data_IF_708651527497
#
_entry.id   IF_708651527497
#
_cell.length_a   1.000
_cell.length_b   1.000
_cell.length_c   1.000
_cell.angle_alpha   90.00
_cell.angle_beta   90.00
_cell.angle_gamma   90.00
#
_symmetry.space_group_name_H-M   'P 1'
#
loop_
_entity.id
_entity.type
_entity.pdbx_description
1 polymer ?
#
# COMPACT_ATOMS: atom_id res chain seq x y z
N UNK A 1 -49.29 -4.70 -8.85
CA UNK A 1 -49.05 -5.25 -9.54
C UNK A 1 -47.26 -6.04 -9.32
N UNK A 2 -47.15 -6.81 -9.42
CA UNK A 2 -46.28 -7.85 -8.99
C UNK A 2 -45.41 -8.80 -9.54
N UNK A 3 -44.41 -8.51 -10.56
CA UNK A 3 -44.25 -9.57 -11.41
C UNK A 3 -43.13 -10.67 -10.88
N UNK A 4 -44.03 -11.78 -10.73
CA UNK A 4 -43.21 -13.03 -11.35
C UNK A 4 -41.78 -13.18 -12.06
N UNK A 5 -40.52 -13.61 -11.52
CA UNK A 5 -39.73 -14.30 -12.14
C UNK A 5 -40.00 -15.58 -12.07
N UNK A 6 -40.02 -16.46 -13.32
CA UNK A 6 -39.87 -17.85 -13.11
C UNK A 6 -38.61 -18.10 -13.18
N UNK A 7 -37.93 -19.49 -12.57
CA UNK A 7 -36.43 -20.06 -13.02
C UNK A 7 -37.19 -21.64 -13.83
N UNK A 8 -36.68 -21.64 -14.59
CA UNK A 8 -36.44 -22.69 -15.53
C UNK A 8 -35.51 -23.33 -16.41
N UNK A 9 -35.38 -24.33 -15.82
CA UNK A 9 -34.52 -25.72 -16.20
C UNK A 9 -33.76 -25.80 -17.59
N UNK A 10 -32.27 -26.09 -16.62
CA UNK A 10 -31.56 -26.74 -18.14
C UNK A 10 -30.91 -27.88 -17.62
N UNK A 11 -31.18 -28.73 -18.24
CA UNK A 11 -30.74 -30.48 -18.04
C UNK A 11 -29.25 -31.50 -18.16
N UNK A 12 -29.14 -31.87 -17.31
CA UNK A 12 -27.81 -32.52 -17.24
C UNK A 12 -27.41 -33.14 -18.71
N UNK A 13 -25.82 -33.24 -19.65
CA UNK A 13 -25.80 -34.32 -20.05
C UNK A 13 -23.82 -34.71 -20.27
N UNK A 14 -23.10 -35.14 -19.27
CA UNK A 14 -22.15 -36.03 -19.87
C UNK A 14 -21.52 -35.82 -21.64
N UNK A 15 -20.11 -36.17 -20.96
CA UNK A 15 -19.11 -36.34 -21.67
C UNK A 15 -17.77 -36.68 -21.28
N UNK A 16 -17.94 -38.27 -20.97
CA UNK A 16 -16.26 -39.03 -21.29
C UNK A 16 -15.07 -37.99 -22.50
N UNK A 17 -13.85 -38.08 -22.30
CA UNK A 17 -13.22 -39.27 -23.09
C UNK A 17 -11.78 -38.20 -22.19
N UNK A 18 -11.30 -39.27 -21.91
CA UNK A 18 -9.25 -39.17 -21.74
C UNK A 18 -8.91 -40.49 -22.42
N UNK A 19 -7.47 -39.81 -23.05
CA UNK A 19 -6.70 -40.78 -23.38
C UNK A 19 -5.04 -40.44 -22.54
N UNK A 20 -4.76 -41.78 -22.75
CA UNK A 20 -3.25 -42.18 -22.41
C UNK A 20 -1.94 -40.74 -22.62
N UNK A 21 -0.86 -40.78 -22.08
CA UNK A 21 0.84 -41.83 -22.14
C UNK A 21 1.38 -41.62 -21.16
N UNK A 22 1.59 -43.12 -20.88
CA UNK A 22 2.80 -43.72 -20.43
C UNK A 22 3.89 -43.06 -19.96
N UNK A 23 4.03 -43.24 -18.26
CA UNK A 23 5.02 -44.63 -18.30
C UNK A 23 6.40 -44.70 -18.21
N UNK A 24 7.07 -44.00 -17.16
CA UNK A 24 8.64 -43.10 -17.36
C UNK A 24 9.86 -44.19 -17.63
N UNK A 25 10.90 -44.46 -18.47
CA UNK A 25 11.67 -45.42 -18.55
C UNK A 25 12.74 -44.60 -17.74
N UNK A 26 13.53 -45.69 -16.91
CA UNK A 26 14.82 -45.14 -16.42
C UNK A 26 15.88 -44.87 -17.61
N UNK A 27 17.19 -44.93 -17.03
CA UNK A 27 18.09 -45.71 -16.74
C UNK A 27 18.56 -45.32 -15.17
N UNK A 28 19.01 -46.11 -14.60
CA UNK A 28 20.48 -46.34 -13.25
C UNK A 28 21.40 -46.19 -13.97
N UNK A 29 22.10 -45.25 -13.59
CA UNK A 29 23.90 -45.06 -13.86
C UNK A 29 24.42 -44.49 -12.40
N UNK A 30 25.35 -46.03 -11.73
CA UNK A 30 25.92 -45.78 -10.84
C UNK A 30 27.02 -45.01 -10.30
N UNK A 31 27.38 -44.48 -9.61
CA UNK A 31 28.67 -43.58 -9.07
C UNK A 31 28.64 -43.51 -7.47
N UNK A 32 30.01 -44.27 -7.20
CA UNK A 32 29.79 -44.09 -5.96
C UNK A 32 31.12 -43.05 -5.28
N UNK A 33 31.07 -41.88 -5.19
CA UNK A 33 31.76 -40.73 -4.52
C UNK A 33 31.80 -40.33 -3.25
N UNK A 34 32.08 -40.78 -2.53
CA UNK A 34 32.57 -40.37 -1.04
C UNK A 34 33.32 -38.85 -1.38
N UNK A 35 32.60 -37.69 -0.74
CA UNK A 35 33.57 -36.91 0.10
C UNK A 35 32.80 -36.02 1.06
N UNK A 36 33.30 -35.30 2.15
CA UNK A 36 33.31 -35.36 4.02
C UNK A 36 32.85 -33.88 3.66
N UNK A 37 32.15 -33.63 4.81
CA UNK A 37 31.99 -32.47 5.15
C UNK A 37 33.08 -31.70 5.55
N UNK A 38 33.28 -30.43 5.68
CA UNK A 38 33.99 -29.91 6.20
C UNK A 38 33.25 -28.25 6.95
N UNK A 39 32.86 -27.99 8.16
CA UNK A 39 32.64 -26.50 8.66
C UNK A 39 33.85 -25.76 7.94
N UNK A 40 32.96 -24.16 8.55
CA UNK A 40 33.58 -23.08 8.89
C UNK A 40 34.66 -22.27 7.76
N UNK A 41 33.69 -20.79 7.07
CA UNK A 41 34.87 -20.12 6.76
C UNK A 41 34.18 -18.62 6.92
N UNK A 42 34.39 -18.18 7.98
CA UNK A 42 34.20 -17.03 8.06
C UNK A 42 35.06 -15.76 7.39
N UNK A 43 34.77 -14.87 6.37
CA UNK A 43 35.35 -14.08 5.96
C UNK A 43 34.39 -12.83 5.54
N UNK A 44 35.13 -11.68 6.36
CA UNK A 44 34.83 -10.19 6.05
C UNK A 44 34.77 -9.38 4.76
N UNK A 45 34.25 -9.06 4.17
CA UNK A 45 34.53 -8.03 3.22
C UNK A 45 33.94 -6.77 3.71
N UNK A 46 35.25 -6.07 3.73
CA UNK A 46 35.50 -4.32 3.61
C UNK A 46 35.80 -3.56 2.41
N UNK A 47 35.30 -2.90 2.71
CA UNK A 47 35.36 -1.23 1.48
C UNK A 47 35.85 -1.23 0.27
N UNK A 48 35.45 -0.79 -0.55
CA UNK A 48 35.89 0.78 -1.16
C UNK A 48 34.76 0.60 -2.58
N UNK A 49 33.89 2.03 -2.49
CA UNK A 49 33.64 3.04 -2.76
C UNK A 49 34.38 3.86 -4.02
N UNK A 50 33.62 3.56 -4.78
CA UNK A 50 33.65 4.93 -5.97
C UNK A 50 32.11 5.23 -6.86
N UNK A 51 31.57 6.25 -5.99
CA UNK A 51 31.72 7.86 -7.06
C UNK A 51 30.88 8.11 -8.03
N UNK A 52 30.24 8.69 -7.72
CA UNK A 52 29.10 9.70 -8.49
C UNK A 52 28.11 9.57 -9.55
N UNK A 53 26.97 9.36 -9.63
CA UNK A 53 26.27 10.11 -10.23
C UNK A 53 25.37 10.90 -9.60
N UNK A 54 25.24 11.98 -9.64
CA UNK A 54 24.80 13.26 -9.30
C UNK A 54 23.34 13.17 -10.17
N UNK A 55 22.02 12.98 -9.49
CA UNK A 55 20.82 13.48 -10.35
C UNK A 55 19.68 13.93 -9.17
N UNK A 56 19.82 15.21 -8.71
CA UNK A 56 18.76 16.15 -8.28
C UNK A 56 17.46 14.78 -7.49
N UNK A 57 17.59 13.97 -6.55
CA UNK A 57 16.73 13.43 -6.03
C UNK A 57 16.24 14.73 -5.05
N UNK A 58 14.95 15.14 -5.69
CA UNK A 58 14.16 16.18 -4.84
C UNK A 58 13.56 15.24 -3.70
N UNK A 59 14.03 15.97 -2.48
CA UNK A 59 13.99 15.02 -1.46
C UNK A 59 12.76 15.07 -0.49
N UNK A 60 11.61 14.45 -0.38
CA UNK A 60 10.73 14.08 0.03
C UNK A 60 11.53 14.43 1.72
N UNK A 61 11.48 15.64 2.30
CA UNK A 61 11.91 15.95 3.66
C UNK A 61 11.36 14.55 4.53
N UNK A 62 12.48 13.67 4.85
CA UNK A 62 12.05 12.96 6.19
C UNK A 62 12.14 13.72 7.60
N UNK A 63 11.03 14.35 7.75
CA UNK A 63 10.87 15.10 8.81
C UNK A 63 10.07 13.75 9.75
N UNK A 64 10.88 13.40 10.77
CA UNK A 64 10.58 12.56 11.78
C UNK A 64 9.72 12.95 12.36
N UNK A 65 8.03 12.45 12.28
CA UNK A 65 6.65 12.96 12.54
C UNK A 65 6.65 12.56 13.94
N UNK A 66 6.73 13.12 15.34
CA UNK A 66 6.63 13.02 16.73
C UNK A 66 5.06 12.85 17.01
N UNK A 67 4.84 11.84 17.67
CA UNK A 67 3.34 11.78 18.06
C UNK A 67 3.09 12.87 19.25
N UNK A 68 3.59 13.41 19.62
CA UNK A 68 3.27 14.07 20.37
C UNK A 68 2.93 15.97 20.22
N UNK A 69 1.43 15.85 19.60
CA UNK A 69 1.28 17.06 19.90
C UNK A 69 0.70 17.82 21.01
N UNK A 70 0.64 18.78 21.25
CA UNK A 70 0.11 19.57 22.70
C UNK A 70 -1.09 20.42 22.62
N UNK A 71 -1.93 20.27 21.48
CA UNK A 71 -2.75 20.96 20.88
C UNK A 71 -4.26 20.62 21.53
N UNK A 72 -5.00 22.11 22.07
CA UNK A 72 -5.95 22.53 22.47
C UNK A 72 -7.03 20.86 22.07
N UNK A 73 -7.94 20.93 23.19
CA UNK A 73 -8.34 19.19 23.26
C UNK A 73 -9.47 18.89 22.49
N UNK A 74 -9.87 20.30 20.70
CA UNK A 74 -10.75 19.94 20.49
C UNK A 74 -10.15 19.90 19.29
N UNK A 75 -8.61 20.23 18.50
CA UNK A 75 -8.33 20.05 17.58
C UNK A 75 -8.48 18.82 16.47
N UNK A 76 -8.96 19.49 15.10
CA UNK A 76 -9.41 18.07 14.18
C UNK A 76 -8.98 19.11 12.78
N UNK A 77 -9.15 17.73 11.80
CA UNK A 77 -8.20 17.87 10.16
C UNK A 77 -9.56 17.59 9.41
N UNK A 78 -9.60 17.80 8.67
CA UNK A 78 -10.90 17.96 7.94
C UNK A 78 -9.90 17.18 6.67
N UNK A 79 -10.38 15.96 6.31
CA UNK A 79 -9.55 15.41 5.26
C UNK A 79 -10.07 15.36 4.05
N UNK A 80 -10.05 15.64 2.78
CA UNK A 80 -10.47 15.45 1.72
C UNK A 80 -9.46 14.62 0.63
N UNK A 81 -10.52 13.39 -0.26
CA UNK A 81 -9.30 12.75 -1.01
C UNK A 81 -9.67 12.81 -2.11
N UNK A 82 -9.35 13.61 -3.22
CA UNK A 82 -9.77 14.47 -4.61
C UNK A 82 -8.98 13.20 -5.18
N UNK A 83 -10.06 12.26 -6.37
CA UNK A 83 -9.41 10.92 -7.02
C UNK A 83 -8.29 11.98 -8.37
N UNK A 84 -7.73 11.82 -8.56
CA UNK A 84 -6.62 11.96 -9.71
C UNK A 84 -7.07 11.43 -10.95
N UNK A 85 -7.42 10.58 -11.39
CA UNK A 85 -8.63 9.36 -12.08
C UNK A 85 -10.00 9.59 -11.90
N UNK A 86 -10.49 9.15 -12.98
CA UNK A 86 -11.79 9.14 -13.34
C UNK A 86 -12.02 7.40 -12.63
N UNK A 87 -12.80 6.77 -11.45
CA UNK A 87 -13.37 5.52 -11.41
C UNK A 87 -12.63 5.29 -10.02
N UNK A 88 -11.98 6.19 -9.15
CA UNK A 88 -11.76 6.38 -8.20
C UNK A 88 -12.49 6.75 -6.86
N UNK A 89 -13.29 6.07 -5.89
CA UNK A 89 -13.95 6.99 -4.97
C UNK A 89 -13.44 8.38 -4.23
N UNK A 90 -14.54 9.45 -4.69
CA UNK A 90 -14.31 10.56 -3.66
C UNK A 90 -14.18 10.11 -2.26
N UNK A 91 -13.59 10.55 -0.94
CA UNK A 91 -13.53 10.78 0.03
C UNK A 91 -13.49 12.03 0.95
N UNK A 92 -14.47 12.48 2.28
CA UNK A 92 -13.77 12.96 3.29
C UNK A 92 -14.59 12.32 4.88
N UNK A 93 -13.45 12.66 5.25
CA UNK A 93 -13.30 12.61 6.84
C UNK A 93 -13.09 13.56 7.49
N UNK A 94 -12.85 13.40 9.35
CA UNK A 94 -12.69 14.10 10.10
C UNK A 94 -11.84 13.29 10.88
N UNK A 95 -10.55 13.88 10.75
CA UNK A 95 -9.40 13.11 11.87
C UNK A 95 -8.75 14.12 13.00
N UNK A 96 -9.20 13.24 14.80
CA UNK A 96 -8.64 14.07 15.58
C UNK A 96 -9.07 13.40 17.11
N UNK A 97 -8.30 14.02 18.08
CA UNK A 97 -8.18 13.52 18.90
C UNK A 97 -9.19 13.40 19.92
N UNK A 98 -10.18 12.21 19.99
CA UNK A 98 -11.08 11.74 20.42
C UNK A 98 -11.64 10.75 19.74
N UNK A 99 -11.78 11.08 18.05
CA UNK A 99 -12.46 10.54 17.35
C UNK A 99 -10.93 9.71 16.00
N UNK A 100 -11.57 9.17 15.31
CA UNK A 100 -10.70 8.52 14.50
C UNK A 100 -9.52 9.50 13.78
N UNK A 101 -7.95 8.42 14.86
CA UNK A 101 -6.86 9.20 14.51
C UNK A 101 -6.09 9.17 13.11
N UNK A 102 -6.69 8.21 12.18
CA UNK A 102 -5.91 7.35 11.43
C UNK A 102 -6.98 6.69 10.71
N UNK A 103 -7.29 6.47 9.12
CA UNK A 103 -7.38 6.11 8.21
C UNK A 103 -6.79 5.25 7.12
N UNK A 104 -7.49 3.79 6.73
CA UNK A 104 -6.80 2.87 6.31
C UNK A 104 -7.41 3.09 4.91
N UNK A 105 -6.35 2.83 3.88
CA UNK A 105 -6.90 2.67 2.49
C UNK A 105 -6.11 1.60 2.02
N UNK A 106 -6.82 0.37 1.37
CA UNK A 106 -6.81 -1.04 0.83
C UNK A 106 -8.20 -1.79 0.15
N UNK A 107 -7.56 -3.13 -0.33
CA UNK A 107 -8.01 -3.82 -0.67
C UNK A 107 -9.89 -4.89 0.14
N UNK A 108 -9.08 -4.89 1.08
CA UNK A 108 -9.94 -5.62 2.36
C UNK A 108 -11.34 -4.55 2.59
N UNK A 109 -12.19 -4.47 2.03
CA UNK A 109 -13.44 -3.83 2.56
C UNK A 109 -13.91 -4.06 3.78
N UNK A 110 -13.72 -5.03 4.45
CA UNK A 110 -13.87 -5.37 5.70
C UNK A 110 -13.12 -4.52 6.62
N UNK A 111 -12.14 -4.61 6.59
CA UNK A 111 -11.06 -4.31 7.20
C UNK A 111 -9.97 -2.51 7.03
N UNK A 112 -10.52 -1.90 5.76
CA UNK A 112 -10.41 -0.87 5.49
C UNK A 112 -11.53 0.16 5.40
N UNK A 113 -11.01 2.19 6.25
CA UNK A 113 -11.67 3.09 5.79
C UNK A 113 -12.24 3.59 4.32
N UNK A 114 -11.37 3.18 3.33
CA UNK A 114 -11.36 3.39 2.40
C UNK A 114 -11.38 2.64 0.63
N UNK A 115 -11.84 1.51 0.44
CA UNK A 115 -11.79 0.16 0.03
C UNK A 115 -11.63 0.39 -1.51
N UNK A 116 -9.95 0.21 -2.02
CA UNK A 116 -10.24 -0.17 -3.37
C UNK A 116 -9.93 -1.47 -4.00
N UNK A 117 -11.43 -1.72 -4.66
CA UNK A 117 -10.66 -3.10 -5.23
C UNK A 117 -10.07 -3.20 -6.42
N UNK A 118 -8.91 -4.08 -6.43
CA UNK A 118 -7.74 -3.69 -7.33
C UNK A 118 -6.56 -4.84 -7.03
N UNK A 119 -6.27 -5.59 -8.22
CA UNK A 119 -5.44 -6.69 -7.76
C UNK A 119 -4.06 -6.14 -7.29
N UNK A 120 -3.44 -4.82 -7.60
CA UNK A 120 -2.27 -4.42 -7.04
C UNK A 120 -2.35 -3.72 -5.42
N UNK A 121 -3.62 -3.41 -5.01
CA UNK A 121 -3.82 -3.02 -4.68
C UNK A 121 -3.58 -3.83 -2.87
N UNK A 122 -2.94 -4.01 -1.94
CA UNK A 122 -2.61 -4.89 -1.00
C UNK A 122 -3.86 -4.64 0.02
N UNK A 123 -4.35 -5.63 0.68
CA UNK A 123 -5.38 -5.52 1.79
C UNK A 123 -5.46 -4.40 2.53
N UNK A 124 -4.48 -4.62 3.30
CA UNK A 124 -4.24 -2.93 3.74
C UNK A 124 -2.92 -2.32 3.29
N UNK A 125 -3.13 -1.17 2.40
CA UNK A 125 -2.20 -0.32 1.38
C UNK A 125 -1.21 0.79 2.05
N UNK A 126 -2.05 1.76 2.39
CA UNK A 126 -1.49 2.77 2.86
C UNK A 126 -2.59 3.72 4.54
N UNK A 127 -1.64 4.13 4.98
CA UNK A 127 -1.98 4.58 6.32
C UNK A 127 -2.10 6.32 6.28
N UNK A 128 -2.95 6.81 6.68
CA UNK A 128 -3.16 8.08 6.81
C UNK A 128 -3.49 8.51 8.09
N UNK A 129 -2.55 9.34 8.76
CA UNK A 129 -2.52 9.61 10.43
C UNK A 129 -2.28 11.24 10.52
N UNK A 130 -2.65 11.52 11.43
CA UNK A 130 -2.52 13.17 11.78
C UNK A 130 -1.40 13.16 12.47
N UNK A 131 0.04 13.62 12.33
CA UNK A 131 0.56 14.24 12.45
C UNK A 131 0.99 15.33 13.18
N UNK A 132 1.96 15.39 14.54
CA UNK A 132 2.43 16.81 15.44
C UNK A 132 3.43 17.61 14.57
N UNK A 133 3.10 18.59 14.38
CA UNK A 133 3.68 20.09 13.46
C UNK A 133 3.47 21.09 14.21
N UNK A 134 4.85 21.51 14.22
CA UNK A 134 5.22 22.93 15.12
C UNK A 134 4.32 23.26 16.00
N UNK A 135 3.13 22.50 16.92
CA UNK A 135 2.06 23.48 17.27
C UNK A 135 1.35 23.31 16.44
N UNK A 136 0.83 22.74 15.53
CA UNK A 136 -0.13 22.45 14.55
C UNK A 136 -0.18 21.25 14.19
N UNK A 137 -1.72 20.76 13.16
CA UNK A 137 -2.07 19.54 12.70
C UNK A 137 -1.50 19.28 11.04
N UNK A 138 -1.10 18.18 11.45
CA UNK A 138 -0.77 17.71 9.63
C UNK A 138 -0.99 16.57 9.91
N UNK A 139 -1.22 16.01 8.63
CA UNK A 139 -1.59 14.77 7.96
C UNK A 139 0.12 14.14 7.89
N UNK A 140 0.10 12.38 7.96
CA UNK A 140 1.16 11.82 8.04
C UNK A 140 0.81 10.44 7.17
N UNK A 141 1.70 10.11 6.32
CA UNK A 141 1.15 9.10 4.83
C UNK A 141 2.25 7.57 5.57
N UNK A 142 1.74 6.45 5.83
CA UNK A 142 2.65 5.20 5.86
C UNK A 142 2.49 4.20 5.24
N UNK A 143 3.46 3.75 4.39
CA UNK A 143 3.53 2.68 3.44
C UNK A 143 3.25 1.44 3.82
N UNK A 144 2.01 0.78 3.84
CA UNK A 144 1.99 -1.18 4.30
C UNK A 144 1.98 -1.75 3.24
N UNK A 145 2.00 -1.48 1.69
CA UNK A 145 2.05 -2.44 0.90
C UNK A 145 3.25 -3.11 0.00
N UNK A 146 2.43 -3.83 -0.71
CA UNK A 146 3.43 -4.79 -1.59
C UNK A 146 4.35 -4.06 -2.69
N UNK A 147 3.38 -3.45 -3.47
CA UNK A 147 3.93 -2.83 -4.21
C UNK A 147 4.85 -1.67 -4.44
N UNK A 148 4.32 -0.53 -3.21
CA UNK A 148 5.09 0.26 -2.77
C UNK A 148 3.87 1.41 -2.84
N UNK A 149 3.88 2.79 -2.22
CA UNK A 149 3.42 3.51 -2.09
C UNK A 149 3.57 5.34 -2.58
N UNK A 150 3.51 6.15 -3.89
CA UNK A 150 4.06 6.98 -3.86
C UNK A 150 3.64 8.28 -3.48
N UNK A 151 4.36 9.26 -3.09
CA UNK A 151 3.37 10.41 -3.19
C UNK A 151 4.58 11.46 -3.39
N UNK A 152 3.69 12.66 -4.33
CA UNK A 152 4.25 13.74 -5.24
C UNK A 152 5.40 12.74 -6.44
N UNK A 153 5.02 11.76 -6.75
CA UNK A 153 5.80 10.60 -8.04
C UNK A 153 6.96 9.88 -7.15
N UNK A 154 7.65 10.06 -6.19
CA UNK A 154 8.36 9.50 -5.22
C UNK A 154 8.02 8.29 -4.32
N UNK A 155 8.70 6.93 -4.38
CA UNK A 155 8.60 6.34 -3.62
C UNK A 155 8.69 6.19 -2.30
N UNK A 156 7.63 5.82 -1.24
CA UNK A 156 8.01 5.99 0.19
C UNK A 156 8.32 4.46 0.95
N UNK A 157 9.18 4.71 1.31
CA UNK A 157 9.90 3.16 1.73
C UNK A 157 9.11 2.31 2.69
N UNK A 158 8.97 0.94 2.24
CA UNK A 158 8.46 -0.09 2.77
C UNK A 158 8.90 0.05 3.83
N UNK A 159 9.05 0.77 5.25
CA UNK A 159 9.30 0.45 6.36
C UNK A 159 8.20 0.82 7.69
N UNK A 160 6.53 1.00 7.06
CA UNK A 160 5.57 1.59 7.84
C UNK A 160 6.04 3.02 8.41
N UNK A 161 7.45 3.36 8.25
CA UNK A 161 7.23 5.09 8.99
C UNK A 161 6.62 5.94 8.30
N UNK A 162 6.31 6.57 9.00
CA UNK A 162 5.16 7.85 8.76
C UNK A 162 6.18 9.40 8.02
N UNK A 163 5.83 9.50 6.88
CA UNK A 163 6.37 10.75 6.42
C UNK A 163 5.13 11.87 6.39
N UNK A 164 5.46 12.73 6.79
CA UNK A 164 4.86 13.96 6.96
C UNK A 164 4.46 14.55 5.08
N UNK A 165 3.08 14.75 4.70
CA UNK A 165 2.52 15.43 3.56
C UNK A 165 2.02 16.72 3.95
N UNK A 166 2.08 17.58 2.89
CA UNK A 166 1.22 18.97 2.78
C UNK A 166 -0.13 18.69 2.09
N UNK A 167 -0.82 19.85 2.33
CA UNK A 167 -2.26 20.39 2.04
C UNK A 167 -1.78 20.62 -0.17
N UNK A 168 -2.40 19.70 -0.74
CA UNK A 168 -2.21 19.63 -2.20
C UNK A 168 -1.55 18.46 -2.42
N UNK A 169 -0.60 17.27 -2.00
CA UNK A 169 0.08 16.24 -2.31
C UNK A 169 -0.44 15.67 -3.19
N UNK A 170 0.07 14.72 -3.93
CA UNK A 170 -0.64 13.76 -4.68
C UNK A 170 -0.05 12.72 -4.08
N UNK A 171 -1.17 11.62 -3.89
CA UNK A 171 -1.03 10.43 -3.35
C UNK A 171 -0.91 9.04 -3.92
N UNK A 172 -0.54 8.14 -4.53
CA UNK A 172 -0.84 7.18 -5.68
C UNK A 172 -0.28 5.84 -5.23
N UNK A 173 -1.09 4.77 -5.49
CA UNK A 173 -1.04 3.43 -4.62
C UNK A 173 -0.56 2.57 -5.33
N UNK A 174 0.21 2.95 -6.96
CA UNK A 174 0.37 2.06 -8.16
C UNK A 174 1.40 2.89 -8.57
N UNK A 175 2.26 1.97 -8.91
CA UNK A 175 3.43 2.52 -9.98
C UNK A 175 3.51 2.97 -11.11
N UNK A 176 3.78 4.04 -11.45
CA UNK A 176 3.74 5.11 -12.73
C UNK A 176 3.90 4.36 -13.76
N UNK A 177 4.57 2.92 -13.99
CA UNK A 177 4.60 1.91 -15.70
C UNK A 177 3.32 1.09 -14.93
N UNK A 178 2.66 0.95 -14.06
CA UNK A 178 1.44 0.41 -14.26
C UNK A 178 0.62 0.90 -14.51
N UNK A 179 -0.09 2.42 -13.51
CA UNK A 179 -0.87 2.64 -14.25
C UNK A 179 -0.46 4.69 -13.74
N UNK A 180 -0.60 5.42 -13.78
CA UNK A 180 -0.21 6.53 -13.67
C UNK A 180 -1.14 7.26 -13.02
N UNK A 181 -1.38 8.35 -12.33
CA UNK A 181 -2.14 8.91 -11.10
C UNK A 181 -3.31 7.98 -11.07
N UNK A 182 -2.81 7.09 -10.44
CA UNK A 182 -3.88 6.36 -9.91
C UNK A 182 -3.95 6.65 -8.29
N UNK A 183 -4.55 7.26 -7.41
CA UNK A 183 -5.05 7.54 -6.08
C UNK A 183 -5.27 9.00 -6.21
N UNK A 184 -4.92 9.83 -5.41
CA UNK A 184 -5.92 11.23 -4.67
C UNK A 184 -4.87 12.07 -4.35
N UNK A 185 -5.35 13.63 -4.55
CA UNK A 185 -4.99 14.43 -4.24
C UNK A 185 -5.57 14.98 -2.73
N UNK A 186 -4.71 15.02 -2.50
CA UNK A 186 -4.88 15.02 -0.23
C UNK A 186 -5.34 16.92 -0.48
N UNK A 187 -6.60 17.27 0.06
CA UNK A 187 -7.11 18.32 0.36
C UNK A 187 -7.06 18.29 1.93
N UNK A 188 -6.94 18.44 2.78
CA UNK A 188 -6.54 19.13 4.49
C UNK A 188 -6.60 20.16 4.88
N UNK A 189 -7.39 20.37 5.97
CA UNK A 189 -7.28 21.93 6.73
C UNK A 189 -7.59 21.67 8.40
N UNK A 190 -7.01 22.10 9.16
CA UNK A 190 -7.66 22.55 10.30
C UNK A 190 -8.72 22.49 10.68
N UNK A 191 -9.36 21.58 11.29
CA UNK A 191 -10.94 21.77 11.53
C UNK A 191 -11.23 22.31 12.89
N UNK A 192 -11.93 23.44 13.83
CA UNK A 192 -11.87 23.14 14.86
C UNK A 192 -13.32 22.86 15.28
N UNK A 193 -13.34 21.56 16.08
CA UNK A 193 -14.59 21.29 16.68
C UNK A 193 -15.45 22.37 17.33
N UNK A 194 -16.60 22.61 17.33
CA UNK A 194 -16.96 23.46 18.39
C UNK A 194 -17.73 22.68 19.49
N UNK A 195 -17.51 23.19 20.47
CA UNK A 195 -17.98 22.19 21.79
C UNK A 195 -19.40 21.97 21.99
#
# INVERSE_FOLDING_TARGET
>A
VWFYFSLSDVPEHSVMTVPSVESLGGPTSTAVGRFESPATARKKYSHAASVFADQVVGAVAEERATNVWTSKQNAALSLRLEPLKAGLPEFETLLGKGMQQAMTIGGDSCRVDLAVLDEFVSKRHVVLALAGVDGGLGLSVADASIEGTWVNGERLPATMKRFRVHDGDSLCIKGPCREENFGWKLVFQEAVCAQ
#
